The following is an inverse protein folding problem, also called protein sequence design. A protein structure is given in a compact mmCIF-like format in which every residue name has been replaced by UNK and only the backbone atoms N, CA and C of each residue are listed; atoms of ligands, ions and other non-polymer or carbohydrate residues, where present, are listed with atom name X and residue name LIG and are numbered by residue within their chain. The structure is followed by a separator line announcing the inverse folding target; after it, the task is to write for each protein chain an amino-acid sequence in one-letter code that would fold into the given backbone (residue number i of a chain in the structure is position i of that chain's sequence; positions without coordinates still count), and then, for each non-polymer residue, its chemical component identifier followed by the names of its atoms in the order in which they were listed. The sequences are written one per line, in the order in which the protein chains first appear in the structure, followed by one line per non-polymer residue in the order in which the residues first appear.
data_IF_026855297834
#
_entry.id   IF_026855297834
#
_cell.length_a   1.000
_cell.length_b   1.000
_cell.length_c   1.000
_cell.angle_alpha   90.00
_cell.angle_beta   90.00
_cell.angle_gamma   90.00
#
_symmetry.space_group_name_H-M   'P 1'
#
loop_
_entity.id
_entity.type
_entity.pdbx_description
1 polymer ?
#
# COMPACT_ATOMS: atom_id res chain seq x y z
N UNK A 1 -25.35 3.85 -12.65
CA UNK A 1 -25.91 3.21 -11.55
C UNK A 1 -24.52 2.03 -11.02
N UNK A 2 -24.42 2.07 -9.62
CA UNK A 2 -23.39 1.32 -9.22
C UNK A 2 -23.67 0.22 -8.75
N UNK A 3 -23.14 -0.81 -9.25
CA UNK A 3 -23.27 -2.26 -9.56
C UNK A 3 -23.29 -2.66 -7.57
N UNK A 4 -24.18 -3.21 -6.60
CA UNK A 4 -23.82 -2.96 -5.26
C UNK A 4 -23.44 -4.72 -5.58
N UNK A 5 -21.79 -4.83 -5.44
CA UNK A 5 -21.00 -5.94 -5.37
C UNK A 5 -21.42 -6.65 -4.20
N UNK A 6 -21.71 -7.79 -4.03
CA UNK A 6 -21.97 -8.38 -2.95
C UNK A 6 -20.93 -9.07 -2.49
N UNK A 7 -20.91 -8.43 -0.96
CA UNK A 7 -19.26 -8.70 -0.45
C UNK A 7 -19.20 -9.77 -0.22
N UNK A 8 -17.11 -10.17 -0.65
CA UNK A 8 -17.01 -11.24 -0.79
C UNK A 8 -15.70 -10.92 0.19
N UNK A 9 -15.43 -11.08 1.56
CA UNK A 9 -14.25 -11.06 2.62
C UNK A 9 -13.36 -12.06 2.31
N UNK A 10 -13.94 -13.24 2.19
CA UNK A 10 -12.50 -14.28 1.48
C UNK A 10 -11.57 -14.02 0.47
N UNK A 11 -12.20 -13.60 -0.91
CA UNK A 11 -11.74 -13.38 -1.18
C UNK A 11 -11.23 -12.11 -1.43
N UNK A 12 -11.71 -10.95 -0.73
CA UNK A 12 -10.80 -9.75 -0.37
C UNK A 12 -9.46 -9.58 0.17
N UNK A 13 -9.77 -10.58 1.59
CA UNK A 13 -8.53 -11.45 2.37
C UNK A 13 -7.42 -11.86 1.08
N UNK A 14 -7.33 -12.86 0.71
CA UNK A 14 -6.64 -13.40 -0.43
C UNK A 14 -6.38 -12.08 -1.38
N UNK A 15 -6.75 -11.69 -1.72
CA UNK A 15 -6.44 -10.52 -2.47
C UNK A 15 -5.49 -9.32 -1.82
N UNK A 16 -5.66 -9.20 -0.66
CA UNK A 16 -4.21 -8.46 -0.10
C UNK A 16 -3.47 -8.81 0.80
N UNK A 17 -3.25 -10.38 1.05
CA UNK A 17 -2.50 -10.87 1.21
C UNK A 17 -1.42 -11.19 -0.15
N UNK A 18 -2.21 -11.32 -0.99
CA UNK A 18 -1.24 -11.17 -2.48
C UNK A 18 -0.34 -10.10 -2.42
N UNK A 19 -1.53 -9.18 -2.58
CA UNK A 19 -1.13 -7.71 -2.50
C UNK A 19 0.24 -7.61 -2.57
N UNK A 20 0.24 -7.49 -0.69
CA UNK A 20 1.03 -7.10 0.35
C UNK A 20 2.58 -7.98 0.29
N UNK A 21 2.32 -9.23 -0.59
CA UNK A 21 3.46 -9.77 -0.66
C UNK A 21 4.18 -9.65 -1.77
N UNK A 22 3.08 -9.07 -2.77
CA UNK A 22 4.48 -8.71 -4.02
C UNK A 22 4.98 -7.04 -3.59
N UNK A 23 3.93 -6.51 -2.55
CA UNK A 23 5.13 -5.32 -2.68
C UNK A 23 6.15 -5.63 -1.79
N UNK A 24 6.43 -6.50 -0.34
CA UNK A 24 7.13 -7.05 0.16
C UNK A 24 8.28 -7.38 -0.89
N UNK A 25 7.86 -8.31 -2.04
CA UNK A 25 9.06 -8.59 -3.22
C UNK A 25 9.41 -8.05 -3.72
N UNK A 26 8.59 -6.91 -4.26
CA UNK A 26 8.88 -5.54 -4.87
C UNK A 26 10.10 -4.30 -4.32
N UNK A 27 10.37 -4.42 -2.73
CA UNK A 27 10.81 -3.41 -2.38
C UNK A 27 12.12 -4.06 -2.15
N UNK A 28 12.09 -5.42 -1.91
CA UNK A 28 13.44 -6.14 -1.91
C UNK A 28 14.18 -6.29 -2.92
N UNK A 29 13.57 -6.42 -4.09
CA UNK A 29 14.12 -6.80 -5.78
C UNK A 29 14.35 -5.11 -5.65
N UNK A 30 13.80 -3.91 -5.43
CA UNK A 30 14.36 -2.13 -5.54
C UNK A 30 15.51 -2.03 -4.44
N UNK A 31 15.61 -2.80 -3.39
CA UNK A 31 16.52 -2.37 -2.43
C UNK A 31 18.00 -3.07 -3.21
N UNK A 32 17.75 -4.22 -3.64
CA UNK A 32 18.85 -5.57 -4.44
C UNK A 32 19.14 -4.66 -5.82
N UNK A 33 18.61 -3.83 -6.25
CA UNK A 33 18.42 -3.23 -7.91
C UNK A 33 19.57 -1.84 -7.95
N UNK A 34 19.02 -1.42 -6.69
CA UNK A 34 19.40 0.19 -6.18
C UNK A 34 20.51 0.33 -6.38
N UNK A 35 21.28 -1.14 -5.79
CA UNK A 35 22.96 -1.12 -5.74
C UNK A 35 23.51 -0.98 -7.21
N UNK A 36 22.78 -0.99 -8.32
CA UNK A 36 23.07 -1.33 -9.30
C UNK A 36 22.56 -0.33 -10.61
N UNK A 37 21.64 0.33 -10.04
CA UNK A 37 20.82 1.40 -10.93
C UNK A 37 20.16 2.48 -10.41
N UNK A 38 20.38 3.84 -10.82
CA UNK A 38 19.53 5.10 -10.51
C UNK A 38 18.03 4.74 -9.90
N UNK A 39 17.50 5.07 -8.34
CA UNK A 39 16.17 5.13 -8.13
C UNK A 39 15.41 5.74 -8.93
N UNK A 40 15.55 6.90 -9.31
CA UNK A 40 14.67 7.22 -10.87
C UNK A 40 14.62 6.95 -11.58
N UNK A 41 15.14 5.60 -12.07
CA UNK A 41 15.10 5.02 -13.21
C UNK A 41 14.41 3.74 -12.82
N UNK A 42 14.37 3.23 -11.54
CA UNK A 42 13.37 2.19 -11.42
C UNK A 42 12.45 2.90 -11.39
N UNK A 43 12.11 3.45 -10.99
CA UNK A 43 10.59 4.59 -10.55
C UNK A 43 10.01 4.54 -11.73
N UNK A 44 10.71 5.12 -12.47
CA UNK A 44 10.21 5.48 -14.00
C UNK A 44 9.61 4.38 -14.58
N UNK A 45 10.59 3.20 -14.66
CA UNK A 45 10.11 2.13 -15.29
C UNK A 45 9.05 1.40 -14.73
N UNK A 46 9.50 1.21 -13.34
CA UNK A 46 7.61 0.87 -12.66
C UNK A 46 6.22 1.69 -13.09
N UNK A 47 6.31 2.72 -12.88
CA UNK A 47 5.49 3.56 -13.54
C UNK A 47 4.62 3.21 -15.17
N UNK A 48 5.72 2.97 -15.83
CA UNK A 48 5.64 3.46 -17.44
C UNK A 48 4.99 1.86 -17.62
N UNK A 49 5.54 0.64 -16.75
CA UNK A 49 4.97 -0.62 -17.24
C UNK A 49 3.32 -0.45 -16.81
N UNK A 50 2.96 -0.23 -15.68
CA UNK A 50 2.24 -0.08 -14.95
C UNK A 50 1.09 1.05 -15.94
N UNK A 51 1.73 1.57 -16.39
CA UNK A 51 0.66 2.74 -17.34
C UNK A 51 0.59 2.09 -18.85
N UNK A 52 1.96 1.18 -19.73
CA UNK A 52 1.56 0.44 -20.56
C UNK A 52 0.36 -0.62 -20.30
N UNK A 53 0.81 -1.35 -19.42
CA UNK A 53 -0.03 -2.88 -18.77
C UNK A 53 -1.39 -2.32 -19.04
N UNK A 54 -2.19 -1.02 -17.88
CA UNK A 54 -3.25 -1.05 -17.95
C UNK A 54 -3.83 -0.58 -19.13
N UNK A 55 -2.96 0.58 -19.67
CA UNK A 55 -3.34 1.12 -21.24
C UNK A 55 -3.67 -0.19 -22.29
N UNK A 56 -3.27 -1.15 -22.72
CA UNK A 56 -2.92 -2.33 -23.44
C UNK A 56 -4.19 -2.97 -23.24
N UNK A 57 -4.32 -3.17 -21.89
CA UNK A 57 -5.95 -3.78 -20.99
C UNK A 57 -7.08 -2.98 -21.38
N UNK A 58 -7.16 -1.57 -21.37
CA UNK A 58 -8.51 -0.65 -21.44
C UNK A 58 -8.41 -0.92 -22.94
N UNK A 59 -7.55 -0.79 -23.83
CA UNK A 59 -7.48 -0.57 -25.17
C UNK A 59 -8.09 -1.87 -25.63
N UNK A 60 -7.60 -2.87 -24.98
CA UNK A 60 -8.38 -4.38 -25.37
C UNK A 60 -10.16 -4.75 -25.01
N UNK A 61 -10.06 -3.83 -23.72
CA UNK A 61 -11.44 -3.73 -23.39
C UNK A 61 -12.48 -2.81 -24.52
N UNK A 62 -11.46 -1.73 -24.77
CA UNK A 62 -12.88 -0.97 -25.54
C UNK A 62 -12.66 -1.70 -27.42
N UNK A 63 -11.58 -2.15 -27.41
CA UNK A 63 -11.69 -3.08 -28.88
C UNK A 63 -13.03 -4.06 -28.53
N UNK A 64 -13.08 -4.94 -27.74
CA UNK A 64 -14.04 -5.86 -27.69
C UNK A 64 -15.53 -5.32 -27.31
N UNK A 65 -15.70 -3.89 -26.54
CA UNK A 65 -16.95 -3.75 -26.37
C UNK A 65 -17.28 -1.85 -26.85
N UNK A 66 -18.01 -2.53 -28.21
CA UNK A 66 -17.87 -0.80 -28.72
C UNK A 66 -18.85 -0.05 -28.37
N UNK A 67 -18.60 0.96 -28.10
CA UNK A 67 -19.29 2.36 -27.35
C UNK A 67 -19.08 2.16 -25.43
N UNK A 68 -18.07 1.06 -25.13
CA UNK A 68 -17.25 1.38 -23.90
C UNK A 68 -16.58 2.63 -23.36
N UNK A 69 -16.63 3.49 -22.41
CA UNK A 69 -15.44 4.34 -22.11
C UNK A 69 -14.65 3.92 -20.90
N UNK A 70 -13.86 2.77 -21.19
CA UNK A 70 -12.87 2.49 -20.41
C UNK A 70 -11.48 3.30 -20.03
N UNK A 71 -11.48 4.77 -20.59
CA UNK A 71 -10.45 5.63 -19.86
C UNK A 71 -10.65 6.23 -19.58
N UNK A 72 -12.32 6.54 -19.65
CA UNK A 72 -13.24 7.82 -18.88
C UNK A 72 -12.79 7.70 -17.40
N UNK A 73 -12.50 8.63 -16.48
CA UNK A 73 -12.89 9.05 -15.37
C UNK A 73 -13.42 9.58 -14.92
N UNK A 74 -15.15 9.75 -13.90
CA UNK A 74 -15.73 10.74 -13.37
C UNK A 74 -14.66 11.71 -12.57
N UNK A 75 -13.94 11.55 -11.67
CA UNK A 75 -13.10 12.30 -11.28
C UNK A 75 -11.92 12.59 -11.47
N UNK A 76 -11.64 13.09 -12.28
CA UNK A 76 -9.81 13.19 -13.05
C UNK A 76 -9.39 14.10 -11.99
N UNK A 77 -9.50 14.89 -11.46
CA UNK A 77 -8.35 16.09 -10.48
C UNK A 77 -8.04 14.93 -9.24
N UNK A 78 -9.12 14.17 -9.01
CA UNK A 78 -8.54 12.82 -7.65
C UNK A 78 -7.91 11.91 -7.93
N UNK A 79 -8.18 11.27 -9.50
CA UNK A 79 -7.13 10.45 -9.99
C UNK A 79 -5.95 10.84 -9.73
N UNK A 80 -5.74 11.93 -10.73
CA UNK A 80 -4.19 12.58 -10.11
C UNK A 80 -3.73 12.68 -9.08
N UNK A 81 -4.46 13.58 -8.19
CA UNK A 81 -4.28 13.49 -6.54
C UNK A 81 -3.46 12.00 -6.14
N UNK A 82 -4.45 11.38 -6.72
CA UNK A 82 -4.17 9.81 -5.76
C UNK A 82 -2.64 9.24 -6.66
N UNK A 83 -2.58 9.53 -7.61
CA UNK A 83 -1.34 9.29 -8.87
C UNK A 83 -0.02 10.09 -8.35
N UNK A 84 -0.06 11.54 -7.84
CA UNK A 84 0.55 12.12 -7.08
C UNK A 84 1.21 11.46 -5.42
N UNK A 85 0.27 11.30 -4.73
CA UNK A 85 0.71 10.67 -3.47
C UNK A 85 1.30 9.30 -3.49
N UNK A 86 0.74 8.68 -4.66
CA UNK A 86 1.48 7.15 -4.49
C UNK A 86 2.75 7.26 -5.21
N UNK A 87 3.02 8.17 -6.15
CA UNK A 87 4.58 8.42 -6.73
C UNK A 87 5.47 8.87 -5.09
N UNK A 88 4.94 10.46 -4.65
CA UNK A 88 4.99 10.51 -3.20
C UNK A 88 5.95 9.22 -2.34
N UNK A 89 4.82 8.44 -2.34
CA UNK A 89 5.20 7.18 -1.28
C UNK A 89 6.37 6.37 -1.61
N UNK A 90 5.31 6.10 -3.23
CA UNK A 90 6.89 5.56 -3.92
C UNK A 90 8.61 5.73 -3.93
N UNK A 91 8.57 7.23 -4.44
CA UNK A 91 9.82 7.60 -4.17
C UNK A 91 10.53 7.73 -3.08
N UNK A 92 9.73 7.82 -1.73
CA UNK A 92 10.06 7.79 -0.49
C UNK A 92 10.69 6.53 0.15
N UNK A 93 10.02 5.63 -0.26
CA UNK A 93 9.69 3.95 -0.01
C UNK A 93 11.19 3.48 -0.91
N UNK A 94 11.49 3.71 -1.97
CA UNK A 94 12.72 3.28 -2.51
C UNK A 94 14.12 3.54 -2.55
N UNK A 95 14.32 5.41 -1.87
CA UNK A 95 15.20 5.58 -1.79
C UNK A 95 15.42 5.44 -0.31
N UNK A 96 14.30 5.06 0.98
CA UNK A 96 14.36 4.38 2.21
C UNK A 96 14.78 2.90 2.35
N UNK A 97 14.64 2.07 1.48
CA UNK A 97 15.00 0.79 1.58
C UNK A 97 16.47 0.52 1.18
N UNK A 98 16.46 1.68 0.15
CA UNK A 98 18.39 1.96 -0.05
C UNK A 98 19.62 1.99 1.25
N UNK A 99 18.60 2.65 2.22
CA UNK A 99 19.49 3.29 3.32
C UNK A 99 19.31 2.50 5.03
N UNK A 100 17.88 1.74 4.75
CA UNK A 100 17.78 0.50 6.02
C UNK A 100 17.48 -0.75 5.91
N UNK A 101 17.37 -1.67 6.38
CA UNK A 101 16.77 -3.28 5.77
C UNK A 101 15.03 -3.06 5.48
N UNK A 102 14.78 -4.22 5.13
CA UNK A 102 13.23 -3.96 3.82
C UNK A 102 12.03 -4.38 5.42
N UNK A 103 13.03 -5.25 6.12
CA UNK A 103 11.47 -5.62 7.35
C UNK A 103 11.54 -4.40 8.37
N UNK A 104 12.53 -3.44 8.94
CA UNK A 104 12.78 -2.27 9.96
C UNK A 104 12.02 -1.25 8.84
N UNK A 105 12.14 -1.20 7.73
CA UNK A 105 11.55 -0.09 7.24
C UNK A 105 10.07 -0.51 6.84
N UNK A 106 9.35 -2.08 6.68
CA UNK A 106 8.35 -1.86 6.60
C UNK A 106 7.18 -2.38 7.88
N UNK A 107 8.23 -2.93 9.17
CA UNK A 107 7.70 -2.40 10.20
C UNK A 107 7.07 -1.04 10.64
N UNK A 108 7.80 0.08 10.47
CA UNK A 108 7.93 1.11 11.04
C UNK A 108 6.72 1.71 9.82
N UNK A 109 6.66 1.48 8.54
CA UNK A 109 5.79 1.86 7.66
C UNK A 109 3.97 1.35 8.17
N UNK A 110 3.89 0.07 8.87
CA UNK A 110 3.39 -0.06 9.20
C UNK A 110 2.48 0.40 10.49
N UNK A 111 3.07 1.53 11.01
CA UNK A 111 1.94 2.38 10.93
C UNK A 111 1.11 3.18 10.28
N UNK A 112 1.28 2.88 8.75
CA UNK A 112 0.10 3.58 8.12
C UNK A 112 -1.38 3.20 8.35
N UNK A 113 -1.58 1.46 8.99
CA UNK A 113 -3.27 1.62 9.08
C UNK A 113 -3.66 1.68 10.76
N UNK A 114 -3.19 1.92 11.13
CA UNK A 114 -2.40 3.01 12.54
C UNK A 114 -3.34 4.61 12.00
N UNK A 115 -2.97 5.29 11.19
CA UNK A 115 -3.00 6.54 10.91
C UNK A 115 -3.92 6.51 10.06
N UNK A 116 -4.43 5.42 8.95
CA UNK A 116 -5.47 5.46 8.39
C UNK A 116 -6.63 5.45 8.96
N UNK A 117 -6.55 4.76 10.29
CA UNK A 117 -7.85 4.85 11.43
C UNK A 117 -7.86 5.90 12.07
N UNK A 118 -7.02 6.86 12.24
CA UNK A 118 -7.02 7.96 13.10
C UNK A 118 -7.57 9.01 12.25
N UNK A 119 -7.30 8.96 10.76
CA UNK A 119 -7.51 10.07 9.51
C UNK A 119 -8.67 9.91 9.01
N UNK A 120 -9.44 8.48 8.98
CA UNK A 120 -10.77 8.11 8.87
C UNK A 120 -11.64 8.54 9.98
N UNK A 121 -11.23 8.36 11.07
CA UNK A 121 -12.31 8.78 12.36
C UNK A 121 -12.08 10.53 12.18
N UNK A 122 -11.44 11.70 12.24
CA UNK A 122 -11.19 13.00 11.82
C UNK A 122 -12.00 13.46 10.75
N UNK A 123 -11.44 12.79 9.66
CA UNK A 123 -11.92 13.27 8.57
C UNK A 123 -13.52 12.66 8.14
N UNK A 124 -13.98 11.43 8.98
CA UNK A 124 -15.16 11.02 8.61
C UNK A 124 -16.24 11.53 10.00
N UNK A 125 -15.76 12.41 10.77
CA UNK A 125 -15.92 12.48 12.39
C UNK A 125 -16.39 11.51 12.75
N UNK A 126 -16.21 9.96 12.97
CA UNK A 126 -16.28 8.68 13.87
C UNK A 126 -16.19 8.95 14.82
N UNK A 127 -16.36 8.32 15.96
CA UNK A 127 -16.03 8.70 17.31
C UNK A 127 -15.27 7.75 17.62
N UNK A 128 -14.05 7.58 18.10
CA UNK A 128 -12.95 7.06 17.98
C UNK A 128 -12.79 6.13 19.63
N UNK A 129 -13.17 5.51 19.93
CA UNK A 129 -13.52 4.75 21.02
C UNK A 129 -12.03 4.66 21.90
N UNK A 130 -12.10 4.58 23.33
CA UNK A 130 -10.63 4.56 23.69
C UNK A 130 -9.78 3.18 23.93
N UNK A 131 -10.46 2.24 23.00
CA UNK A 131 -9.63 1.29 22.72
C UNK A 131 -9.19 0.91 21.81
N UNK A 132 -9.75 1.64 20.69
CA UNK A 132 -8.95 2.45 19.53
C UNK A 132 -7.88 3.51 19.67
N UNK A 133 -7.68 4.08 20.60
CA UNK A 133 -6.90 5.04 21.19
C UNK A 133 -5.52 4.31 21.65
N UNK A 134 -5.91 2.98 22.27
CA UNK A 134 -4.40 2.33 22.75
C UNK A 134 -4.09 1.32 22.63
N UNK A 135 -4.95 0.82 21.07
CA UNK A 135 -3.96 -0.06 19.79
C UNK A 135 -3.46 1.33 18.84
N UNK A 136 -3.18 2.44 18.99
CA UNK A 136 -2.91 3.01 18.27
C UNK A 136 -1.78 3.69 19.01
N UNK A 137 -1.65 3.97 20.26
CA UNK A 137 -0.31 4.16 21.03
C UNK A 137 0.19 2.94 21.09
N UNK A 138 0.04 1.43 21.19
CA UNK A 138 0.50 0.37 20.90
C UNK A 138 1.10 0.46 20.22
N UNK A 139 0.36 0.19 18.67
CA UNK A 139 1.06 0.12 17.08
C UNK A 139 2.51 1.18 17.54
N UNK A 140 2.21 2.66 17.70
CA UNK A 140 3.08 3.65 18.09
C UNK A 140 4.27 3.00 18.96
N UNK A 141 3.77 2.60 20.06
CA UNK A 141 5.09 1.93 20.50
C UNK A 141 5.73 0.70 20.13
N UNK A 142 5.19 -0.01 19.48
CA UNK A 142 5.82 -0.91 18.84
C UNK A 142 6.29 -0.53 17.63
N UNK A 143 6.43 0.42 16.74
CA UNK A 143 7.53 0.97 15.54
C UNK A 143 8.73 2.07 17.08
N UNK A 144 8.67 2.34 17.84
CA UNK A 144 9.08 3.30 18.42
C UNK A 144 10.50 2.29 19.10
N UNK A 145 9.83 0.84 19.90
CA UNK A 145 11.18 -0.43 19.62
C UNK A 145 11.78 -0.66 18.47
N UNK A 146 11.08 -0.86 17.31
CA UNK A 146 11.84 -0.96 16.25
C UNK A 146 13.03 0.04 16.27
N UNK A 147 12.68 1.29 15.88
CA UNK A 147 13.60 2.48 15.57
C UNK A 147 14.34 2.85 16.74
N UNK A 148 13.90 2.54 18.31
CA UNK A 148 15.32 2.71 19.45
C UNK A 148 15.75 4.15 19.03
N UNK A 149 14.57 5.32 19.49
CA UNK A 149 15.21 6.71 19.27
C UNK A 149 16.67 6.86 20.51
N UNK A 150 17.68 7.47 20.03
CA UNK A 150 19.12 7.57 20.71
C UNK A 150 19.89 6.06 20.46
N UNK A 151 19.99 5.39 19.93
CA UNK A 151 20.20 4.41 20.03
C UNK A 151 21.70 4.36 18.75
N UNK A 152 20.81 5.83 17.96
CA UNK A 152 22.08 6.09 16.79
C UNK A 152 22.06 4.74 15.33
N UNK A 153 20.90 4.11 15.49
CA UNK A 153 21.24 2.92 14.70
C UNK A 153 20.55 3.48 13.34
N UNK A 154 19.04 3.79 13.34
CA UNK A 154 18.88 4.91 12.13
C UNK A 154 18.87 5.97 11.97
N UNK A 155 19.18 7.23 12.78
CA UNK A 155 19.24 8.08 13.15
C UNK A 155 18.32 8.50 12.44
N UNK A 156 18.80 9.98 11.09
CA UNK A 156 17.39 10.47 10.28
C UNK A 156 16.80 9.19 9.63
N UNK A 157 17.65 8.51 9.24
CA UNK A 157 16.95 7.43 8.06
C UNK A 157 15.13 7.48 8.36
N UNK A 158 14.94 7.25 9.57
CA UNK A 158 13.69 6.81 10.45
C UNK A 158 12.94 7.32 9.64
N UNK A 159 13.00 9.38 8.88
CA UNK A 159 11.85 10.07 8.53
C UNK A 159 11.52 9.27 7.14
N UNK A 160 12.29 8.83 6.29
CA UNK A 160 11.77 7.58 5.00
C UNK A 160 10.60 6.78 5.75
N UNK A 161 10.58 6.18 6.44
CA UNK A 161 9.24 4.86 6.75
C UNK A 161 8.29 6.15 7.06
N UNK A 162 8.41 6.85 7.91
CA UNK A 162 7.54 7.51 8.76
C UNK A 162 6.37 8.59 7.57
N UNK A 163 7.75 8.98 7.05
CA UNK A 163 6.96 9.91 5.89
C UNK A 163 6.15 9.15 4.49
N UNK A 164 6.38 7.97 4.61
CA UNK A 164 5.74 6.84 3.46
C UNK A 164 4.58 6.59 3.96
N UNK A 165 4.44 6.12 5.55
CA UNK A 165 3.35 6.14 6.49
C UNK A 165 2.21 7.51 6.42
N UNK A 166 2.37 8.42 6.35
CA UNK A 166 2.12 9.42 6.15
C UNK A 166 1.41 9.61 4.85
N UNK A 167 1.95 9.11 3.99
CA UNK A 167 1.34 9.84 2.60
C UNK A 167 0.57 8.54 1.97
N UNK A 168 1.24 7.39 2.22
CA UNK A 168 0.66 6.28 1.71
C UNK A 168 -1.03 5.77 2.72
N UNK A 169 -0.95 6.54 4.12
CA UNK A 169 -2.46 6.99 4.72
C UNK A 169 -3.43 7.51 3.82
N UNK A 170 -2.86 8.67 3.37
CA UNK A 170 -3.55 9.75 2.78
C UNK A 170 -3.88 9.23 1.25
N UNK A 171 -3.37 8.49 0.41
CA UNK A 171 -3.21 7.24 -0.48
C UNK A 171 -4.39 6.12 -0.36
N UNK A 172 -4.11 5.79 0.53
CA UNK A 172 -5.34 4.62 0.94
C UNK A 172 -6.61 5.43 1.35
N UNK A 173 -6.72 6.03 1.58
CA UNK A 173 -8.37 7.15 2.32
C UNK A 173 -8.86 7.44 0.47
N UNK A 174 -7.87 8.02 0.08
CA UNK A 174 -8.76 8.61 -1.34
C UNK A 174 -8.96 7.16 -1.80
N UNK A 175 -7.79 6.58 -2.11
CA UNK A 175 -8.24 5.12 -2.82
C UNK A 175 -9.62 4.47 -2.35
N UNK A 176 -9.61 3.64 -1.07
CA UNK A 176 -10.68 3.18 -0.64
C UNK A 176 -12.17 4.65 -0.70
N UNK A 177 -12.41 5.21 -1.20
CA UNK A 177 -13.28 6.51 -1.68
C UNK A 177 -13.65 6.53 -2.97
N UNK A 178 -12.58 6.22 -4.09
CA UNK A 178 -12.77 6.28 -5.20
C UNK A 178 -12.96 4.48 -5.71
N UNK A 179 -12.48 3.56 -5.42
CA UNK A 179 -12.80 2.50 -5.42
C UNK A 179 -14.60 1.87 -5.48
N UNK A 180 -15.37 2.49 -4.91
CA UNK A 180 -16.96 2.50 -4.93
C UNK A 180 -17.36 3.74 -6.11
N UNK A 181 -16.66 4.44 -6.39
CA UNK A 181 -16.78 5.13 -7.88
C UNK A 181 -16.64 4.95 -8.92
N UNK A 182 -15.07 4.33 -9.32
CA UNK A 182 -14.56 4.34 -10.33
C UNK A 182 -14.35 2.97 -10.63
N UNK A 183 -13.40 2.56 -11.86
CA UNK A 183 -13.30 1.22 -12.26
C UNK A 183 -11.74 1.03 -11.92
N UNK A 184 -11.75 0.31 -11.23
CA UNK A 184 -10.48 -0.24 -10.51
C UNK A 184 -9.44 -0.20 -11.28
N UNK A 185 -9.87 -0.77 -12.59
CA UNK A 185 -8.17 -0.70 -13.28
C UNK A 185 -8.30 0.54 -13.93
N UNK A 186 -9.42 1.69 -14.24
CA UNK A 186 -9.30 3.19 -14.90
C UNK A 186 -8.33 3.85 -13.80
N UNK A 187 -8.77 3.41 -12.43
CA UNK A 187 -8.36 4.28 -11.38
C UNK A 187 -6.58 3.75 -11.16
N UNK A 188 -6.43 2.59 -11.53
CA UNK A 188 -5.00 1.72 -12.21
C UNK A 188 -4.25 2.48 -12.70
N UNK A 189 -4.96 2.95 -14.26
CA UNK A 189 -3.99 3.87 -15.48
C UNK A 189 -3.98 4.83 -15.13
N UNK A 190 -4.64 5.65 -14.49
CA UNK A 190 -4.33 7.36 -14.28
C UNK A 190 -2.95 7.09 -13.16
N UNK A 191 -3.40 6.45 -12.27
CA UNK A 191 -2.26 6.13 -11.22
C UNK A 191 -0.92 6.03 -12.63
N UNK A 192 -0.89 5.05 -13.05
CA UNK A 192 0.40 5.19 -13.95
C UNK A 192 0.72 6.08 -14.80
N UNK A 193 -0.02 6.54 -15.42
CA UNK A 193 -0.14 7.82 -16.19
C UNK A 193 0.28 8.81 -15.26
N UNK A 194 0.01 9.30 -14.14
CA UNK A 194 0.50 10.09 -13.48
C UNK A 194 2.20 10.07 -13.05
N UNK A 195 2.23 8.87 -12.72
CA UNK A 195 4.00 8.54 -12.55
C UNK A 195 4.67 8.82 -13.20
N UNK A 196 4.23 7.89 -14.76
CA UNK A 196 4.91 8.29 -15.99
C UNK A 196 5.66 9.40 -15.95
N UNK A 197 4.21 10.82 -16.38
CA UNK A 197 4.59 11.81 -17.26
C UNK A 197 5.28 12.24 -15.93
N UNK A 198 5.24 12.31 -14.87
CA UNK A 198 5.88 13.28 -13.86
C UNK A 198 7.17 13.33 -13.67
N UNK A 199 7.50 11.58 -13.76
CA UNK A 199 8.62 11.42 -13.88
C UNK A 199 9.62 11.67 -14.81
N UNK A 200 8.87 10.94 -15.90
CA UNK A 200 9.22 12.04 -17.87
C UNK A 200 9.62 13.32 -17.64
N UNK A 201 8.73 14.16 -16.79
CA UNK A 201 9.24 15.83 -16.97
C UNK A 201 9.67 16.26 -15.96
N UNK A 202 10.22 15.05 -15.06
CA UNK A 202 11.39 15.22 -14.11
C UNK A 202 12.52 15.35 -14.58
N UNK A 203 12.73 13.60 -15.26
CA UNK A 203 14.15 13.29 -16.24
C UNK A 203 14.25 14.43 -17.53
N UNK A 204 13.18 14.63 -17.95
CA UNK A 204 13.88 15.79 -19.42
C UNK A 204 14.12 17.08 -18.80
N UNK A 205 13.50 17.92 -17.32
CA UNK A 205 14.21 18.64 -16.45
C UNK A 205 15.82 18.76 -15.52
N UNK A 206 16.12 17.35 -15.84
CA UNK A 206 17.26 17.27 -14.89
C UNK A 206 18.75 17.16 -15.36
N UNK A 207 19.86 17.22 -15.36
CA UNK A 207 21.02 16.58 -15.64
C UNK A 207 21.00 15.17 -15.75
N UNK A 208 19.91 14.36 -15.58
CA UNK A 208 20.20 12.95 -15.41
C UNK A 208 20.18 12.24 -16.69
N UNK A 209 21.35 11.38 -17.57
CA UNK A 209 21.50 10.56 -18.12
C UNK A 209 21.17 9.65 -18.38
N UNK A 210 19.26 9.67 -18.58
CA UNK A 210 18.46 8.82 -18.97
C UNK A 210 19.11 7.62 -19.59
N UNK A 211 19.30 7.87 -20.91
CA UNK A 211 19.20 7.14 -21.95
C UNK A 211 20.69 6.19 -22.05
N UNK A 212 21.83 6.49 -21.12
CA UNK A 212 22.93 5.85 -20.88
C UNK A 212 22.83 5.35 -19.46
N UNK A 213 21.82 5.91 -18.57
CA UNK A 213 21.48 4.72 -17.45
C UNK A 213 20.70 3.44 -18.14
N UNK A 214 19.97 3.44 -19.16
CA UNK A 214 19.44 2.56 -19.76
C UNK A 214 20.24 1.62 -20.62
N UNK A 215 20.95 2.12 -21.44
CA UNK A 215 22.30 1.64 -22.56
C UNK A 215 23.05 1.11 -20.91
N UNK A 216 23.89 1.49 -20.53
CA UNK A 216 24.51 0.32 -19.38
C UNK A 216 24.02 -0.57 -19.36
N UNK A 217 22.89 -0.62 -18.79
CA UNK A 217 21.93 -1.73 -18.01
C UNK A 217 22.26 -3.16 -18.38
N UNK A 218 22.65 -4.14 -17.38
CA UNK A 218 23.07 -5.55 -18.16
C UNK A 218 21.24 -6.17 -18.67
N UNK A 219 20.77 -7.23 -19.08
CA UNK A 219 19.71 -7.76 -19.37
C UNK A 219 19.11 -8.34 -18.32
N UNK A 220 19.90 -8.92 -17.29
CA UNK A 220 19.17 -9.36 -16.04
C UNK A 220 18.78 -7.98 -14.81
N UNK A 221 19.62 -7.11 -15.40
CA UNK A 221 18.75 -5.55 -14.76
C UNK A 221 17.28 -5.32 -15.04
N UNK A 222 17.43 -5.23 -16.67
CA UNK A 222 16.05 -5.08 -17.45
C UNK A 222 15.21 -6.14 -17.00
N UNK A 223 15.21 -7.50 -16.72
CA UNK A 223 14.55 -8.45 -16.28
C UNK A 223 13.81 -7.82 -14.62
N UNK A 224 14.96 -7.42 -13.83
CA UNK A 224 14.35 -7.47 -12.38
C UNK A 224 13.51 -5.80 -12.61
N UNK A 225 14.20 -4.77 -13.43
CA UNK A 225 13.10 -3.60 -14.18
C UNK A 225 11.20 -4.06 -14.35
N UNK A 226 11.35 -4.97 -14.83
CA UNK A 226 10.41 -5.80 -15.51
C UNK A 226 9.75 -6.20 -14.64
N UNK A 227 10.07 -7.21 -13.76
CA UNK A 227 9.66 -7.74 -12.27
C UNK A 227 9.00 -6.59 -11.33
N UNK A 228 9.94 -5.60 -11.01
CA UNK A 228 9.25 -4.78 -9.76
C UNK A 228 8.13 -4.01 -10.76
N UNK A 229 7.93 -3.99 -12.11
CA UNK A 229 6.87 -2.99 -12.83
C UNK A 229 5.98 -3.80 -12.28
N UNK A 230 5.89 -5.38 -12.61
CA UNK A 230 4.96 -6.29 -12.62
C UNK A 230 4.43 -6.61 -11.88
N UNK A 231 5.54 -6.98 -10.40
CA UNK A 231 4.68 -6.79 -9.16
C UNK A 231 4.06 -5.51 -8.84
N UNK A 232 4.61 -4.33 -8.89
CA UNK A 232 3.66 -3.12 -8.64
C UNK A 232 2.47 -2.62 -9.11
N UNK A 233 2.13 -3.34 -10.60
CA UNK A 233 1.38 -3.64 -11.12
C UNK A 233 0.02 -4.21 -10.69
N UNK A 234 0.51 -5.57 -10.46
CA UNK A 234 -0.46 -6.68 -9.70
C UNK A 234 -0.58 -6.24 -8.12
N UNK A 235 0.40 -5.99 -7.60
CA UNK A 235 0.11 -5.60 -5.94
C UNK A 235 -1.01 -4.49 -6.30
N UNK A 236 -0.69 -3.52 -6.55
CA UNK A 236 -1.74 -2.00 -6.23
C UNK A 236 -3.33 -2.72 -7.07
N UNK A 237 -3.64 -3.39 -7.80
CA UNK A 237 -4.62 -3.94 -8.41
C UNK A 237 -5.27 -4.85 -7.98
N UNK A 238 -4.64 -5.54 -7.30
CA UNK A 238 -5.21 -6.88 -5.45
C UNK A 238 -6.00 -5.53 -4.80
N UNK A 239 -4.68 -4.86 -4.32
CA UNK A 239 -5.48 -3.75 -3.25
C UNK A 239 -6.66 -2.83 -3.80
N UNK A 240 -6.53 -2.59 -4.86
CA UNK A 240 -7.81 -1.79 -5.30
C UNK A 240 -9.21 -2.85 -5.36
N UNK A 241 -8.64 -4.18 -5.86
CA UNK A 241 -9.66 -5.08 -6.28
C UNK A 241 -10.06 -5.59 -4.89
N UNK A 242 -9.60 -5.56 -3.62
CA UNK A 242 -9.44 -6.02 -2.11
C UNK A 242 -10.44 -5.25 -1.57
N UNK A 243 -10.23 -4.21 -1.82
CA UNK A 243 -11.47 -2.88 -1.18
C UNK A 243 -12.44 -2.56 -2.17
N UNK A 244 -13.11 -3.12 -2.91
CA UNK A 244 -14.03 -3.59 -3.48
C UNK A 244 -14.89 -4.02 -3.54
N UNK A 245 -14.31 -5.37 -2.30
CA UNK A 245 -15.01 -6.38 -1.97
C UNK A 245 -14.91 -6.53 -0.75
N UNK A 246 -14.53 -6.19 0.02
CA UNK A 246 -14.56 -5.94 1.62
C UNK A 246 -14.45 -4.45 2.29
N UNK A 247 -15.12 -4.18 3.30
CA UNK A 247 -14.25 -2.97 3.87
C UNK A 247 -13.18 -2.94 4.40
N UNK A 248 -12.58 -1.77 4.13
CA UNK A 248 -10.60 -1.44 4.89
C UNK A 248 -10.74 -2.13 6.06
N UNK A 249 -11.52 -2.30 7.40
CA UNK A 249 -11.06 -2.92 8.44
C UNK A 249 -11.21 -3.93 8.44
N UNK A 250 -11.97 -4.32 7.92
CA UNK A 250 -11.53 -6.56 7.51
C UNK A 250 -10.38 -6.64 6.76
N UNK A 251 -10.04 -5.96 6.06
CA UNK A 251 -8.88 -6.23 5.28
C UNK A 251 -7.38 -6.00 6.26
N UNK A 252 -7.54 -4.68 6.77
CA UNK A 252 -6.08 -4.15 7.47
C UNK A 252 -5.06 -5.19 8.25
N UNK A 253 -6.39 -5.93 9.24
CA UNK A 253 -5.17 -7.19 10.01
C UNK A 253 -4.15 -8.02 9.35
N UNK A 254 -4.63 -7.93 7.87
CA UNK A 254 -4.06 -8.82 7.18
C UNK A 254 -2.70 -8.39 6.09
N UNK A 255 -2.65 -7.09 6.08
CA UNK A 255 -1.67 -6.32 6.05
C UNK A 255 -0.29 -6.42 6.34
N UNK A 256 -0.52 -6.95 7.65
CA UNK A 256 0.81 -7.14 8.46
C UNK A 256 1.58 -8.34 7.93
N UNK A 257 1.25 -9.21 7.08
CA UNK A 257 1.91 -10.36 6.16
C UNK A 257 3.28 -10.07 5.58
N UNK A 258 3.13 -8.42 4.95
CA UNK A 258 3.91 -7.61 4.62
C UNK A 258 5.24 -7.67 5.21
N UNK A 259 5.05 -7.78 6.61
CA UNK A 259 6.54 -7.75 7.03
C UNK A 259 7.05 -9.42 7.74
N UNK A 260 6.11 -10.34 7.41
CA UNK A 260 6.87 -11.32 7.55
C UNK A 260 7.31 -11.66 5.87
N UNK A 261 6.79 -11.43 4.81
CA UNK A 261 7.45 -11.53 3.35
C UNK A 261 8.74 -11.03 3.77
N UNK A 262 8.65 -9.51 4.13
CA UNK A 262 10.05 -8.77 3.82
C UNK A 262 10.94 -9.10 4.92
N UNK A 263 10.20 -9.60 6.00
CA UNK A 263 11.54 -10.41 7.03
C UNK A 263 12.23 -11.98 6.53
N UNK A 264 11.05 -12.83 5.95
CA UNK A 264 11.78 -14.10 5.32
C UNK A 264 12.26 -13.41 3.83
N UNK A 265 12.46 -12.91 3.05
CA UNK A 265 13.20 -12.38 1.70
C UNK A 265 14.55 -11.67 2.26
N UNK A 266 14.27 -11.06 3.59
CA UNK A 266 15.26 -9.76 3.93
C UNK A 266 16.32 -11.43 4.50
N UNK A 267 16.22 -12.29 5.06
CA UNK A 267 16.65 -13.33 5.73
C UNK A 267 17.38 -14.02 4.46
N UNK A 268 16.66 -14.56 3.46
CA UNK A 268 16.74 -15.25 2.61
C UNK A 268 17.49 -14.51 1.35
N UNK A 269 17.65 -13.75 1.18
CA UNK A 269 17.87 -13.31 0.36
C UNK A 269 19.16 -12.02 0.27
N UNK A 270 19.36 -11.55 1.70
CA UNK A 270 20.30 -10.45 2.48
C UNK A 270 21.08 -10.62 3.49
N UNK A 271 20.89 -11.94 3.73
CA UNK A 271 21.51 -12.36 5.25
C UNK A 271 21.14 -11.30 6.12
N UNK A 272 19.88 -10.80 6.24
CA UNK A 272 19.76 -9.53 7.24
C UNK A 272 18.34 -10.61 7.82
N UNK A 273 18.47 -11.31 9.43
CA UNK A 273 17.41 -11.24 9.78
C UNK A 273 16.77 -10.43 11.02
N UNK A 274 15.48 -9.85 11.11
CA UNK A 274 15.26 -8.88 12.54
C UNK A 274 16.06 -8.92 13.61
N UNK A 275 16.69 -8.08 14.67
CA UNK A 275 17.41 -8.49 15.69
C UNK A 275 16.12 -8.81 16.87
N UNK A 276 16.61 -9.27 18.38
CA UNK A 276 15.62 -9.44 19.38
C UNK A 276 14.60 -8.18 19.35
N UNK A 277 15.06 -7.40 19.32
CA UNK A 277 13.97 -6.01 19.93
C UNK A 277 13.25 -5.50 18.30
N UNK A 278 13.89 -5.99 17.11
CA UNK A 278 12.84 -5.39 16.06
C UNK A 278 11.82 -6.43 16.42
N UNK A 279 11.73 -8.10 16.54
CA UNK A 279 11.15 -9.01 16.50
C UNK A 279 9.98 -9.04 17.93
N UNK A 280 10.51 -8.07 18.89
CA UNK A 280 9.28 -7.19 20.06
C UNK A 280 8.65 -6.43 19.37
N UNK A 281 9.13 -5.57 18.95
CA UNK A 281 8.38 -4.01 18.45
C UNK A 281 7.09 -4.47 17.20
N UNK A 282 8.30 -5.58 16.13
CA UNK A 282 6.86 -6.10 14.84
C UNK A 282 5.80 -6.92 15.81
N UNK A 283 5.92 -7.51 16.39
CA UNK A 283 5.42 -8.35 17.30
C UNK A 283 4.17 -7.43 17.88
N UNK A 284 4.83 -6.17 19.06
CA UNK A 284 3.85 -5.43 19.77
C UNK A 284 3.32 -4.77 18.20
N UNK A 285 3.53 -4.32 16.91
CA UNK A 285 2.69 -3.72 16.42
C UNK A 285 1.41 -4.38 15.56
N UNK A 286 2.55 -5.45 15.04
CA UNK A 286 1.34 -6.70 14.27
C UNK A 286 -0.32 -6.85 15.59
N UNK A 287 0.37 -7.08 16.75
CA UNK A 287 -1.03 -7.33 17.54
C UNK A 287 -1.61 -6.44 17.66
N UNK A 288 -1.25 -4.97 17.78
CA UNK A 288 -1.81 -3.85 17.72
C UNK A 288 -2.72 -3.88 16.79
N UNK A 289 -2.06 -4.09 15.72
CA UNK A 289 -3.53 -3.79 14.41
C UNK A 289 -3.77 -4.96 14.20
N UNK A 290 -3.87 -6.07 14.22
CA UNK A 290 -4.96 -7.03 14.29
C UNK A 290 -6.30 -6.71 15.67
N UNK A 291 -5.49 -6.19 16.48
CA UNK A 291 -6.71 -5.97 17.74
C UNK A 291 -7.73 -5.04 17.03
N UNK A 292 -7.09 -4.09 16.55
CA UNK A 292 -7.71 -2.86 15.57
C UNK A 292 -8.31 -3.54 14.62
N UNK A 293 -8.28 -3.98 13.88
CA UNK A 293 -9.22 -4.98 12.98
C UNK A 293 -10.19 -5.64 13.19
N UNK A 294 -9.74 -6.69 14.32
CA UNK A 294 -11.07 -7.47 15.06
C UNK A 294 -11.58 -6.26 15.51
N UNK A 295 -12.09 -5.65 15.95
CA UNK A 295 -12.72 -4.86 16.88
C UNK A 295 -13.54 -3.77 16.44
N UNK A 296 -13.16 -3.71 14.74
CA UNK A 296 -13.78 -2.93 13.55
C UNK A 296 -14.68 -4.01 12.92
N UNK A 297 -14.29 -5.42 12.63
CA UNK A 297 -15.00 -6.28 12.67
C UNK A 297 -16.66 -7.05 13.29
N UNK A 298 -16.15 -6.78 14.93
CA UNK A 298 -16.88 -6.68 15.91
C UNK A 298 -18.45 -6.30 15.90
N UNK A 299 -17.62 -4.26 15.39
CA UNK A 299 -18.69 -3.51 15.27
C UNK A 299 -19.79 -3.53 13.83
N UNK A 300 -18.76 -3.78 13.01
CA UNK A 300 -19.55 -3.61 11.55
C UNK A 300 -20.86 -5.42 11.60
N UNK A 301 -20.60 -6.58 12.21
CA UNK A 301 -21.19 -7.75 13.04
C UNK A 301 -22.59 -6.99 13.60
N UNK A 302 -22.38 -6.34 14.53
CA UNK A 302 -23.24 -5.65 15.74
C UNK A 302 -24.25 -4.99 14.65
N UNK A 303 -23.36 -3.99 13.76
CA UNK A 303 -24.82 -2.96 13.42
C UNK A 303 -25.45 -3.68 12.28
N UNK A 304 -25.01 -5.20 11.73
CA UNK A 304 -25.61 -5.95 11.11
C UNK A 304 -27.11 -6.83 11.12
N UNK A 305 -26.83 -6.90 13.00
CA UNK A 305 -27.95 -7.64 13.66
C UNK A 305 -29.53 -6.71 13.45
N UNK A 306 -30.13 -7.44 12.91
CA UNK A 306 -31.79 -6.72 13.13
C UNK A 306 -32.17 -6.47 14.55
N UNK A 307 -32.82 -5.45 14.71
CA UNK A 307 -33.46 -4.68 15.93
C UNK A 307 -34.67 -5.32 16.45
N UNK A 308 -34.66 -6.30 15.75
CA UNK A 308 -35.56 -7.56 16.46
C UNK A 308 -35.03 -8.83 17.13
N UNK A 309 -34.07 -8.59 17.10
CA UNK A 309 -33.34 -10.03 17.99
C UNK A 309 -33.06 -8.98 19.47
N UNK A 310 -32.42 -7.67 19.65
CA UNK A 310 -32.52 -6.89 20.74
C UNK A 310 -33.79 -6.84 21.61
N UNK A 311 -35.14 -6.69 20.88
CA UNK A 311 -36.38 -6.55 21.67
C UNK A 311 -36.46 -7.85 22.72
N UNK A 312 -36.19 -8.98 21.88
CA UNK A 312 -36.41 -10.59 22.82
C UNK A 312 -35.85 -10.28 24.46
N UNK A 313 -34.78 -9.58 24.72
CA UNK A 313 -34.39 -10.25 26.04
C UNK A 313 -34.63 -9.34 26.81
N UNK A 314 -35.67 -8.03 26.85
CA UNK A 314 -36.12 -7.33 27.84
C UNK A 314 -37.43 -7.91 28.16
N UNK A 315 -38.33 -8.89 27.55
CA UNK A 315 -39.36 -8.72 27.75
C UNK A 315 -39.64 -10.97 28.77
N UNK A 316 -38.60 -10.95 29.41
CA UNK A 316 -38.03 -12.08 30.41
C UNK A 316 -38.07 -11.86 32.07
N UNK A 317 -38.99 -11.24 32.37
CA UNK A 317 -39.08 -10.47 33.77
C UNK A 317 -40.03 -10.40 34.13
#
# INVERSE_FOLDING_TARGET
MARVRTPRPALGIALIIGSCSCFASMDSVVRYLGGFLPVLLILWARYSFQALAMALWLGWQWAKQPGAKPFHAAHPKFQVMRGMLLLATSAICFYGVQQMPVAEFTAINMLSPVLITLLAGLLLKEQVSALRWALVIGGFAGALIVIRPGSGLFGWVVLYPLSCAIFYACFQILTSKLALLESPYTTHFYTGLTGMLLLSLLIAGSDFKFLAAVQSAAPWQLGLLALIGLLGTFGHLLLILALGLAPTGTLMPFVYVQIAVAAAIGWLAFDHAPDGYAWIGITVLSASGAAAAWLNLRQVAADQLPDSIVLRDTTAD
#
